data_IF_897636153384
#
_entry.id   IF_897636153384
#
_cell.length_a   1.000
_cell.length_b   1.000
_cell.length_c   1.000
_cell.angle_alpha   90.00
_cell.angle_beta   90.00
_cell.angle_gamma   90.00
#
_symmetry.space_group_name_H-M   'P 1'
#
loop_
_entity.id
_entity.type
_entity.pdbx_description
1 polymer ?
#
# COMPACT_ATOMS: atom_id res chain seq x y z
N UNK A 1 21.01 3.06 27.85
CA UNK A 1 20.72 1.99 27.18
C UNK A 1 18.93 1.98 27.36
N UNK A 2 18.69 2.98 28.46
CA UNK A 2 17.32 3.07 28.33
C UNK A 2 16.43 3.91 27.52
N UNK A 3 17.04 4.77 26.58
CA UNK A 3 17.10 5.31 26.03
C UNK A 3 16.69 4.60 24.46
N UNK A 4 17.77 3.85 23.98
CA UNK A 4 17.79 3.47 23.17
C UNK A 4 16.33 1.66 22.84
N UNK A 5 15.97 1.67 23.83
CA UNK A 5 14.86 0.98 24.08
C UNK A 5 13.56 1.15 23.84
N UNK A 6 13.51 2.92 23.95
CA UNK A 6 12.13 3.47 24.24
C UNK A 6 12.57 3.83 22.44
N UNK A 7 13.61 4.17 22.06
CA UNK A 7 13.48 4.67 20.48
C UNK A 7 12.87 3.58 19.75
N UNK A 8 13.49 1.90 20.11
CA UNK A 8 13.32 0.82 19.17
C UNK A 8 11.80 0.40 19.38
N UNK A 9 10.90 0.55 20.34
CA UNK A 9 9.31 0.28 21.12
C UNK A 9 8.89 1.30 20.07
N UNK A 10 9.29 2.79 20.36
CA UNK A 10 8.37 3.74 19.58
C UNK A 10 8.48 3.43 18.10
N UNK A 11 9.66 3.08 17.37
CA UNK A 11 9.47 2.59 15.81
C UNK A 11 8.85 1.38 15.41
N UNK A 12 8.67 0.28 16.30
CA UNK A 12 8.25 -0.83 16.00
C UNK A 12 6.49 -0.91 15.92
N UNK A 13 6.07 -0.01 17.50
CA UNK A 13 4.79 0.52 17.65
C UNK A 13 4.02 1.24 16.15
N UNK A 14 5.51 1.92 15.65
CA UNK A 14 4.52 2.88 14.14
C UNK A 14 4.75 1.58 13.30
N UNK A 15 5.35 1.08 12.89
CA UNK A 15 5.32 -0.27 12.06
C UNK A 15 4.38 -0.93 11.85
N UNK A 16 3.88 -1.24 13.51
CA UNK A 16 2.54 -2.23 13.48
C UNK A 16 0.90 -1.37 13.17
N UNK A 17 1.01 0.01 13.33
CA UNK A 17 0.36 1.14 13.24
C UNK A 17 0.19 1.04 11.48
N UNK A 18 1.12 0.70 10.71
CA UNK A 18 0.53 0.88 9.81
C UNK A 18 0.61 -0.49 9.04
N UNK A 19 0.83 -1.44 9.63
CA UNK A 19 0.39 -2.44 9.40
C UNK A 19 -1.06 -2.70 9.53
N UNK A 20 -1.69 -2.53 10.63
CA UNK A 20 -3.39 -2.04 11.03
C UNK A 20 -4.01 -0.66 9.89
N UNK A 21 -3.28 -0.36 9.55
CA UNK A 21 -3.64 0.68 8.39
C UNK A 21 -3.79 0.37 7.27
N UNK A 22 -2.66 -0.65 6.86
CA UNK A 22 -2.96 -1.87 5.71
C UNK A 22 -4.20 -3.07 5.37
N UNK A 23 -4.41 -3.19 6.86
CA UNK A 23 -5.20 -4.22 6.92
C UNK A 23 -6.77 -4.26 6.79
N UNK A 24 -6.76 -2.52 7.66
CA UNK A 24 -8.24 -1.81 8.42
C UNK A 24 -8.50 -0.91 7.19
N UNK A 25 -7.93 -0.10 6.33
CA UNK A 25 -8.15 0.95 5.13
C UNK A 25 -7.67 0.83 3.96
N UNK A 26 -6.81 -0.10 3.83
CA UNK A 26 -6.22 -0.64 2.58
C UNK A 26 -6.07 -1.63 1.70
N UNK A 27 -6.42 -2.89 2.24
CA UNK A 27 -6.47 -4.00 1.51
C UNK A 27 -7.95 -4.11 1.52
N UNK A 28 -8.95 -3.87 1.74
CA UNK A 28 -10.39 -4.21 1.73
C UNK A 28 -10.87 -3.26 0.62
N UNK A 29 -9.99 -2.56 0.40
CA UNK A 29 -10.15 -1.45 -0.68
C UNK A 29 -9.63 -1.50 -2.42
N UNK A 30 -8.38 -1.58 -2.06
CA UNK A 30 -7.41 -2.18 -3.15
C UNK A 30 -7.51 -4.08 -3.77
N UNK A 31 -7.20 -4.91 -2.79
CA UNK A 31 -7.14 -6.07 -3.01
C UNK A 31 -8.38 -6.86 -3.76
N UNK A 32 -9.37 -6.13 -2.97
CA UNK A 32 -11.15 -6.59 -3.13
C UNK A 32 -11.29 -6.51 -4.77
N UNK A 33 -10.91 -4.73 -4.84
CA UNK A 33 -11.46 -4.45 -6.28
C UNK A 33 -10.69 -5.00 -7.28
N UNK A 34 -9.34 -5.64 -7.25
CA UNK A 34 -8.70 -6.35 -7.94
C UNK A 34 -9.05 -7.34 -8.44
N UNK A 35 -9.36 -8.03 -6.81
CA UNK A 35 -10.20 -9.80 -6.81
C UNK A 35 -11.74 -10.03 -7.96
N UNK A 36 -12.84 -8.77 -7.62
CA UNK A 36 -13.97 -8.52 -8.46
C UNK A 36 -13.85 -8.56 -9.86
N UNK A 37 -12.64 -7.15 -10.35
CA UNK A 37 -12.56 -6.62 -11.63
C UNK A 37 -11.30 -8.18 -12.04
N UNK A 38 -10.74 -8.32 -11.80
CA UNK A 38 -9.43 -8.92 -12.82
C UNK A 38 -9.21 -10.29 -12.53
N UNK A 39 -9.52 -10.70 -11.29
CA UNK A 39 -9.48 -12.54 -10.93
C UNK A 39 -10.91 -12.80 -11.23
N UNK A 40 -11.52 -12.54 -11.15
CA UNK A 40 -13.20 -12.81 -10.80
C UNK A 40 -13.73 -12.89 -12.25
N UNK A 41 -13.63 -11.48 -12.60
CA UNK A 41 -13.27 -10.65 -13.87
C UNK A 41 -15.32 -10.62 -13.85
N UNK A 42 -15.89 -10.59 -12.89
CA UNK A 42 -17.40 -10.55 -12.91
C UNK A 42 -17.62 -8.82 -11.68
N UNK A 43 -17.38 -7.90 -12.56
CA UNK A 43 -17.30 -6.26 -12.31
C UNK A 43 -19.02 -5.78 -12.26
N UNK A 44 -19.62 -6.42 -12.64
CA UNK A 44 -21.11 -6.26 -13.18
C UNK A 44 -21.89 -6.72 -11.79
N UNK A 45 -21.87 -8.18 -11.28
CA UNK A 45 -22.14 -8.07 -9.80
C UNK A 45 -21.87 -7.46 -8.72
N UNK A 46 -20.57 -6.84 -9.21
CA UNK A 46 -20.04 -6.31 -7.70
C UNK A 46 -20.24 -4.56 -8.04
N UNK A 47 -20.72 -4.17 -8.74
CA UNK A 47 -20.79 -2.68 -9.09
C UNK A 47 -21.28 -1.69 -8.47
N UNK A 48 -21.75 -2.51 -7.24
CA UNK A 48 -22.66 -1.31 -6.02
C UNK A 48 -21.47 -1.10 -4.88
N UNK A 49 -20.95 -2.55 -4.61
CA UNK A 49 -20.19 -2.84 -3.71
C UNK A 49 -18.64 -1.88 -4.12
N UNK A 50 -18.00 -1.76 -5.69
CA UNK A 50 -17.08 -1.20 -6.08
C UNK A 50 -17.30 0.48 -5.92
N UNK A 51 -18.72 0.80 -6.60
CA UNK A 51 -18.77 2.11 -6.32
C UNK A 51 -18.80 2.52 -4.94
N UNK A 52 -18.94 2.33 -4.11
CA UNK A 52 -18.89 2.33 -2.72
C UNK A 52 -17.57 2.32 -1.82
N UNK A 53 -16.53 1.51 -2.53
CA UNK A 53 -15.10 1.26 -2.31
C UNK A 53 -13.75 2.09 -2.66
N UNK A 54 -14.78 2.47 -4.03
CA UNK A 54 -13.62 2.80 -5.15
C UNK A 54 -13.21 4.10 -4.28
N UNK A 55 -13.90 5.10 -3.88
CA UNK A 55 -13.35 6.39 -3.09
C UNK A 55 -12.51 6.63 -1.53
N UNK A 56 -13.16 5.08 -1.10
CA UNK A 56 -11.97 4.85 0.05
C UNK A 56 -10.71 3.98 -0.32
N UNK A 57 -10.29 3.76 -1.15
CA UNK A 57 -9.35 3.07 -1.44
C UNK A 57 -8.15 4.18 -2.23
N UNK A 58 -9.05 5.35 -2.83
CA UNK A 58 -8.51 6.57 -3.24
C UNK A 58 -7.90 7.21 -2.09
N UNK A 59 -8.84 7.25 -0.96
CA UNK A 59 -8.48 7.76 0.38
C UNK A 59 -7.20 7.09 0.90
N UNK A 60 -7.50 6.01 0.81
CA UNK A 60 -5.93 5.20 1.56
C UNK A 60 -5.27 5.74 0.72
N UNK A 61 -4.74 5.38 -0.81
CA UNK A 61 -3.87 5.99 -2.13
C UNK A 61 -3.35 7.49 -1.27
N UNK A 62 -4.17 8.65 -0.84
CA UNK A 62 -3.85 9.77 -1.12
C UNK A 62 -3.35 10.18 0.49
N UNK A 63 -3.78 9.21 1.64
CA UNK A 63 -2.90 8.86 3.00
C UNK A 63 -0.74 8.41 2.85
N UNK A 64 -1.31 7.50 1.99
CA UNK A 64 0.30 6.90 1.92
C UNK A 64 1.11 8.37 0.65
N UNK A 65 0.24 8.40 -0.06
CA UNK A 65 0.64 9.94 -1.47
C UNK A 65 1.73 11.20 -0.67
N UNK A 66 0.85 11.49 0.89
CA UNK A 66 1.15 12.33 1.52
C UNK A 66 2.12 12.24 2.35
N UNK A 67 2.11 10.67 3.10
CA UNK A 67 3.03 10.12 3.79
C UNK A 67 4.30 10.11 3.27
N UNK A 68 4.90 9.42 1.84
CA UNK A 68 5.83 9.76 1.09
C UNK A 68 6.57 11.13 0.48
N UNK A 69 5.28 12.25 0.50
CA UNK A 69 5.91 13.17 0.56
C UNK A 69 7.48 13.13 0.29
N UNK A 70 7.58 13.49 1.83
CA UNK A 70 8.76 14.13 2.73
C UNK A 70 10.22 12.67 2.96
N UNK A 71 9.62 11.31 2.73
CA UNK A 71 9.81 10.12 3.31
C UNK A 71 10.30 9.37 2.31
N UNK A 72 11.08 8.38 2.39
CA UNK A 72 11.88 7.01 1.47
C UNK A 72 11.18 6.05 1.71
N UNK A 73 10.77 5.80 2.88
CA UNK A 73 9.75 4.56 3.40
C UNK A 73 8.89 4.72 4.30
N UNK A 74 7.92 3.61 4.60
CA UNK A 74 6.84 4.00 5.57
C UNK A 74 7.30 4.29 7.05
N UNK A 75 8.10 3.86 7.51
CA UNK A 75 8.77 3.56 8.65
C UNK A 75 9.90 4.66 8.68
N UNK A 76 9.78 5.48 8.17
CA UNK A 76 11.04 6.82 8.15
C UNK A 76 12.05 6.18 6.50
N UNK A 77 13.42 6.19 7.44
CA UNK A 77 14.72 6.22 6.58
C UNK A 77 15.11 4.59 6.09
N UNK A 78 14.10 3.91 6.76
CA UNK A 78 14.15 2.04 6.78
C UNK A 78 13.33 1.65 6.38
N UNK A 79 14.06 0.54 5.39
CA UNK A 79 12.85 -0.65 4.65
C UNK A 79 12.53 -1.17 5.89
N UNK A 80 11.30 -1.34 5.79
CA UNK A 80 10.16 -2.76 6.83
C UNK A 80 9.07 -3.27 6.07
N UNK A 81 8.81 -4.30 7.19
CA UNK A 81 7.65 -4.93 6.60
C UNK A 81 5.97 -4.22 6.71
N UNK A 82 6.25 -2.81 7.04
CA UNK A 82 5.30 -2.29 6.18
C UNK A 82 4.78 -1.31 5.17
N UNK A 83 6.48 -1.69 4.31
CA UNK A 83 6.71 -1.23 2.78
C UNK A 83 6.11 -2.71 1.88
N UNK A 84 6.63 -3.27 2.71
CA UNK A 84 6.63 -4.88 1.75
C UNK A 84 4.99 -5.12 1.96
N UNK A 85 4.30 -5.05 3.26
CA UNK A 85 3.03 -4.95 3.18
C UNK A 85 1.68 -4.37 2.36
N UNK A 86 1.92 -3.00 2.14
CA UNK A 86 1.04 -1.91 1.46
C UNK A 86 1.95 -2.07 -0.35
N UNK A 87 3.59 -2.34 -0.21
CA UNK A 87 3.51 -2.83 -1.61
C UNK A 87 2.73 -3.98 -2.52
N UNK A 88 2.13 -4.82 -1.85
CA UNK A 88 2.16 -6.31 -2.19
C UNK A 88 0.90 -5.82 -3.30
N UNK A 89 -0.42 -4.81 -2.96
CA UNK A 89 -1.79 -4.27 -3.60
C UNK A 89 -1.32 -3.35 -4.15
N UNK A 90 -0.45 -1.99 -3.48
CA UNK A 90 -0.31 -0.83 -4.56
C UNK A 90 0.30 -1.29 -5.87
N UNK A 91 0.98 -1.85 -5.51
CA UNK A 91 1.97 -2.00 -7.12
C UNK A 91 1.31 -2.76 -8.47
N UNK A 92 0.02 -3.20 -8.05
CA UNK A 92 -1.25 -3.73 -8.90
C UNK A 92 -2.51 -3.00 -8.73
N UNK A 93 -2.11 -2.13 -8.55
CA UNK A 93 -3.65 -1.08 -8.33
C UNK A 93 -4.61 -0.83 -9.05
N UNK A 94 -3.98 -0.72 -10.59
CA UNK A 94 -4.29 -0.89 -11.63
C UNK A 94 -5.34 -1.96 -12.46
N UNK A 95 -4.75 -3.15 -11.96
CA UNK A 95 -6.10 -4.18 -11.74
C UNK A 95 -7.20 -4.20 -11.03
N UNK A 96 -6.99 -3.04 -10.23
CA UNK A 96 -8.50 -2.64 -9.37
C UNK A 96 -9.21 -1.41 -10.05
N UNK A 97 -8.35 -1.29 -11.04
CA UNK A 97 -9.43 0.50 -12.00
C UNK A 97 -8.81 1.50 -11.04
N UNK A 98 -7.69 1.29 -10.29
CA UNK A 98 -7.29 2.40 -9.83
C UNK A 98 -5.83 2.89 -10.81
N UNK A 99 -6.13 4.51 -10.72
CA UNK A 99 -5.30 4.88 -11.73
C UNK A 99 -4.23 6.25 -10.77
N UNK A 100 -2.90 5.57 -10.33
CA UNK A 100 -1.81 5.70 -10.20
C UNK A 100 -1.01 6.89 -11.13
N UNK A 101 -1.55 7.28 -12.11
CA UNK A 101 -0.63 8.23 -13.00
C UNK A 101 -0.24 9.69 -12.27
N UNK A 102 -0.52 10.01 -11.40
CA UNK A 102 -0.72 11.30 -10.70
C UNK A 102 0.44 10.95 -9.58
N UNK A 103 0.73 10.14 -9.08
CA UNK A 103 0.56 9.38 -7.41
C UNK A 103 2.69 9.27 -7.83
N UNK A 104 3.27 10.72 -7.40
CA UNK A 104 4.66 10.76 -7.47
C UNK A 104 5.20 9.95 -6.73
N UNK A 105 4.99 10.25 -5.82
CA UNK A 105 5.60 9.63 -3.96
C UNK A 105 5.61 7.91 -4.22
N UNK A 106 4.33 7.86 -4.53
CA UNK A 106 4.05 6.51 -4.04
C UNK A 106 4.71 5.55 -5.24
N UNK A 107 4.84 6.35 -6.86
CA UNK A 107 6.04 5.69 -7.79
C UNK A 107 7.05 5.77 -7.28
N UNK A 108 7.96 6.92 -6.75
CA UNK A 108 8.94 6.69 -6.52
C UNK A 108 9.51 5.70 -5.10
N UNK A 109 8.22 5.73 -4.81
CA UNK A 109 8.74 4.44 -3.44
C UNK A 109 8.77 2.96 -4.37
N UNK A 110 7.96 2.39 -5.09
CA UNK A 110 8.09 1.81 -5.73
C UNK A 110 9.42 1.19 -6.30
N UNK A 111 9.84 1.93 -6.92
CA UNK A 111 11.36 2.16 -7.59
C UNK A 111 12.29 1.93 -6.07
N UNK A 112 12.08 2.40 -5.48
CA UNK A 112 13.03 1.98 -3.95
C UNK A 112 12.77 0.42 -3.47
N UNK A 113 11.60 0.02 -3.73
CA UNK A 113 11.11 -1.78 -3.37
C UNK A 113 11.99 -2.46 -4.50
N UNK A 114 11.72 -1.77 -5.48
CA UNK A 114 12.09 -2.59 -6.82
C UNK A 114 13.95 -2.63 -7.17
N UNK A 115 14.20 -2.07 -6.32
CA UNK A 115 16.08 -1.97 -6.35
C UNK A 115 16.62 -2.53 -5.26
N UNK A 116 15.45 -3.10 -3.99
CA UNK A 116 16.03 -4.01 -3.03
C UNK A 116 16.90 -5.51 -3.46
N UNK A 117 17.62 -6.03 -2.76
CA UNK A 117 18.35 -6.71 -3.14
C UNK A 117 17.80 -8.69 -3.24
N UNK A 118 17.13 -8.24 -2.53
CA UNK A 118 16.02 -9.76 -2.64
C UNK A 118 14.79 -9.46 -3.10
N UNK A 119 14.41 -8.24 -3.99
CA UNK A 119 13.46 -7.86 -4.36
C UNK A 119 12.35 -9.20 -5.71
N UNK A 120 11.31 -9.52 -5.53
CA UNK A 120 10.93 -10.91 -6.24
C UNK A 120 9.44 -10.08 -7.08
N UNK A 121 9.65 -9.48 -8.30
CA UNK A 121 8.01 -9.46 -9.06
C UNK A 121 7.04 -10.42 -8.96
N UNK A 122 5.92 -9.91 -8.06
CA UNK A 122 4.53 -10.64 -8.50
C UNK A 122 4.02 -10.13 -9.87
N UNK A 123 3.95 -11.86 -10.53
CA UNK A 123 2.94 -11.63 -11.81
C UNK A 123 1.84 -10.80 -12.12
N UNK A 124 2.10 -9.80 -12.60
CA UNK A 124 0.75 -8.86 -12.82
C UNK A 124 -0.01 -9.87 -13.74
N UNK A 125 -1.18 -10.15 -13.52
CA UNK A 125 -2.43 -10.69 -14.89
C UNK A 125 -3.35 -10.05 -15.61
#
# INVERSE_FOLDING_TARGET
>A
MHYLSLQIINWAGFVERLLFFEQYSHEPYIATLRFWISILKDKQANLSQIEQRMPLGYAALNVMESHLKDRDFFAGNAYSVADIALYAYTHVAEEGEYDLSTYKHIKRWFSRIESQAAYMPIVKI
#
